data_IF_197207435343
#
_entry.id   IF_197207435343
#
_cell.length_a   1.000
_cell.length_b   1.000
_cell.length_c   1.000
_cell.angle_alpha   90.00
_cell.angle_beta   90.00
_cell.angle_gamma   90.00
#
_symmetry.space_group_name_H-M   'P 1'
#
loop_
_entity.id
_entity.type
_entity.pdbx_description
1 polymer ?
#
# COMPACT_ATOMS: atom_id res chain seq x y z
N UNK A 1 17.40 -21.56 -3.86
CA UNK A 1 16.37 -20.54 -3.98
C UNK A 1 15.14 -20.51 -2.70
N UNK A 2 15.15 -20.17 -2.02
CA UNK A 2 14.17 -19.89 -0.68
C UNK A 2 12.99 -19.14 -1.73
N UNK A 3 11.77 -20.43 -1.76
CA UNK A 3 11.29 -19.63 -2.03
C UNK A 3 9.83 -18.72 -1.41
N UNK A 4 9.27 -18.04 -1.82
CA UNK A 4 7.83 -17.12 -0.55
C UNK A 4 6.64 -18.35 -0.91
N UNK A 5 5.73 -18.13 0.11
CA UNK A 5 4.67 -18.77 0.58
C UNK A 5 3.38 -17.69 0.15
N UNK A 6 1.74 -17.69 -0.22
CA UNK A 6 0.81 -16.89 -0.49
C UNK A 6 0.02 -17.16 1.14
N UNK A 7 -0.52 -16.24 1.52
CA UNK A 7 -1.90 -16.80 2.74
C UNK A 7 -2.92 -16.40 2.53
N UNK A 8 -4.00 -17.05 2.00
CA UNK A 8 -5.10 -16.01 1.86
C UNK A 8 -6.32 -16.42 3.32
N UNK A 9 -7.25 -15.90 3.32
CA UNK A 9 -8.20 -15.95 4.50
C UNK A 9 -9.28 -16.05 3.91
N UNK A 10 -9.89 -17.21 4.43
CA UNK A 10 -11.24 -17.58 4.07
C UNK A 10 -12.05 -17.86 5.28
N UNK A 11 -12.33 -16.84 6.44
CA UNK A 11 -13.43 -17.40 7.30
C UNK A 11 -13.56 -18.52 7.86
N UNK A 12 -12.64 -18.73 8.43
CA UNK A 12 -11.81 -20.29 9.03
C UNK A 12 -10.82 -21.22 8.79
N UNK A 13 -10.65 -21.02 6.85
CA UNK A 13 -9.63 -21.64 6.33
C UNK A 13 -8.36 -21.10 5.34
N UNK A 14 -7.24 -21.45 5.17
CA UNK A 14 -6.27 -20.78 4.70
C UNK A 14 -5.50 -21.86 3.92
N UNK A 15 -5.13 -20.81 2.88
CA UNK A 15 -4.49 -21.73 1.46
C UNK A 15 -2.96 -20.76 1.46
N UNK A 16 -2.17 -22.29 0.78
CA UNK A 16 -1.04 -21.46 0.71
C UNK A 16 -0.65 -22.10 -0.85
N UNK A 17 0.34 -21.38 -1.80
CA UNK A 17 0.85 -21.76 -2.87
C UNK A 17 2.57 -21.09 -2.65
N UNK A 18 3.39 -21.13 -4.21
CA UNK A 18 4.24 -20.50 -3.94
C UNK A 18 3.89 -19.07 -5.78
N UNK A 19 4.47 -17.82 -5.30
CA UNK A 19 3.99 -16.81 -5.84
C UNK A 19 4.96 -15.43 -5.63
N UNK A 20 4.76 -15.00 -6.59
CA UNK A 20 5.45 -13.10 -6.10
C UNK A 20 4.31 -12.08 -5.21
N UNK A 21 4.77 -11.40 -4.72
CA UNK A 21 3.33 -10.93 -3.66
C UNK A 21 1.95 -10.74 -4.14
N UNK A 22 2.08 -9.57 -5.69
CA UNK A 22 1.18 -8.66 -6.51
C UNK A 22 0.46 -9.91 -7.12
N UNK A 23 1.05 -11.65 -7.52
CA UNK A 23 0.68 -12.87 -7.87
C UNK A 23 -0.41 -13.09 -6.86
N UNK A 24 0.16 -13.26 -5.77
CA UNK A 24 -0.12 -14.12 -4.33
C UNK A 24 -1.42 -13.29 -4.01
N UNK A 25 -1.58 -11.72 -4.16
CA UNK A 25 -2.66 -11.30 -3.63
C UNK A 25 -4.05 -11.24 -5.14
N UNK A 26 -3.38 -11.10 -6.16
CA UNK A 26 -4.50 -11.13 -7.19
C UNK A 26 -4.86 -12.37 -7.27
N UNK A 27 -4.40 -13.49 -7.17
CA UNK A 27 -4.94 -14.93 -6.46
C UNK A 27 -6.24 -14.80 -5.19
N UNK A 28 -5.73 -14.43 -4.40
CA UNK A 28 -6.36 -14.43 -3.33
C UNK A 28 -8.22 -13.83 -3.72
N UNK A 29 -8.15 -12.52 -4.19
CA UNK A 29 -8.47 -12.00 -4.30
C UNK A 29 -9.69 -12.33 -5.52
N UNK A 30 -9.60 -13.61 -6.60
CA UNK A 30 -10.18 -13.97 -7.49
C UNK A 30 -10.51 -15.02 -6.66
N UNK A 31 -10.14 -15.71 -6.15
CA UNK A 31 -10.40 -16.88 -5.40
C UNK A 31 -11.13 -17.33 -3.93
N UNK A 32 -10.57 -16.19 -3.22
CA UNK A 32 -11.04 -15.87 -1.99
C UNK A 32 -11.24 -14.54 -1.49
N UNK A 33 -11.61 -14.23 0.01
CA UNK A 33 -11.51 -12.57 -0.06
C UNK A 33 -10.15 -11.97 -0.18
N UNK A 34 -8.74 -11.99 0.23
CA UNK A 34 -7.53 -11.15 0.12
C UNK A 34 -6.91 -12.05 0.84
N UNK A 35 -4.86 -11.79 0.81
CA UNK A 35 -4.20 -12.17 1.66
C UNK A 35 -4.31 -11.78 3.25
N UNK A 36 -3.97 -12.72 3.99
CA UNK A 36 -4.36 -12.35 5.65
C UNK A 36 -3.86 -11.15 5.87
N UNK A 37 -4.59 -10.51 6.62
CA UNK A 37 -4.45 -8.86 7.79
C UNK A 37 -4.57 -8.63 8.94
N UNK A 38 -4.10 -7.87 9.20
CA UNK A 38 -4.17 -7.24 10.99
C UNK A 38 -3.52 -8.92 11.75
N UNK A 39 -3.24 -7.99 13.13
CA UNK A 39 -2.64 -8.93 13.93
C UNK A 39 -3.50 -10.27 14.33
N UNK A 40 -5.05 -10.23 14.35
CA UNK A 40 -5.76 -11.13 15.13
C UNK A 40 -5.90 -12.28 14.02
N UNK A 41 -5.88 -12.13 12.86
CA UNK A 41 -5.92 -13.04 11.67
C UNK A 41 -4.21 -13.63 11.88
N UNK A 42 -3.18 -12.76 11.87
CA UNK A 42 -1.85 -13.72 12.30
C UNK A 42 -1.69 -14.50 13.20
N UNK A 43 -2.16 -13.89 14.46
CA UNK A 43 -2.12 -14.69 15.89
C UNK A 43 -3.26 -16.20 15.49
N UNK A 44 -3.87 -16.33 14.55
CA UNK A 44 -4.45 -17.64 14.45
C UNK A 44 -3.43 -19.00 14.48
N UNK A 45 -4.16 -19.90 15.00
CA UNK A 45 -3.42 -21.36 15.45
C UNK A 45 -3.25 -22.06 13.87
N UNK A 46 -4.16 -21.97 13.23
CA UNK A 46 -4.42 -22.32 11.71
C UNK A 46 -3.35 -21.84 11.24
N UNK A 47 -3.06 -20.43 10.92
CA UNK A 47 -1.56 -19.82 10.45
C UNK A 47 -0.69 -20.32 10.99
N UNK A 48 -0.25 -19.87 12.15
CA UNK A 48 0.84 -20.08 13.13
C UNK A 48 1.38 -21.81 12.45
N UNK A 49 0.40 -22.91 12.41
CA UNK A 49 0.95 -24.28 12.23
C UNK A 49 1.13 -24.08 10.98
N UNK A 50 0.80 -23.40 10.26
CA UNK A 50 1.47 -23.33 8.73
C UNK A 50 2.55 -22.34 8.49
N UNK A 51 2.77 -21.50 8.96
CA UNK A 51 3.89 -20.59 8.99
C UNK A 51 5.54 -21.09 9.90
N UNK A 52 4.88 -21.97 10.27
CA UNK A 52 5.91 -23.12 11.59
C UNK A 52 5.89 -24.33 10.12
N UNK A 53 5.05 -24.66 9.71
CA UNK A 53 5.35 -26.12 8.91
C UNK A 53 6.14 -25.43 7.77
N UNK A 54 5.86 -24.32 7.23
CA UNK A 54 7.09 -24.28 5.78
C UNK A 54 7.89 -23.23 6.42
N UNK A 55 9.10 -23.84 5.85
CA UNK A 55 10.70 -23.37 5.66
C UNK A 55 10.90 -22.27 5.36
N UNK A 56 9.84 -21.70 4.75
CA UNK A 56 9.43 -20.72 3.44
C UNK A 56 9.01 -19.41 4.32
N UNK A 57 9.49 -17.74 3.79
CA UNK A 57 8.85 -17.01 3.85
C UNK A 57 7.65 -16.60 3.30
N UNK A 58 6.47 -16.12 4.21
CA UNK A 58 5.32 -15.90 3.99
C UNK A 58 3.97 -14.41 3.18
N UNK A 59 3.31 -14.16 2.68
CA UNK A 59 3.63 -13.26 2.30
C UNK A 59 1.71 -12.62 2.61
N UNK A 60 1.47 -11.71 3.12
CA UNK A 60 0.64 -10.87 4.04
C UNK A 60 0.07 -9.93 3.80
N UNK A 61 -0.96 -9.45 3.78
CA UNK A 61 -2.14 -8.39 2.81
C UNK A 61 -1.32 -6.76 3.72
N UNK A 62 0.06 -6.76 4.51
CA UNK A 62 0.43 -5.57 4.75
C UNK A 62 1.11 -4.79 3.42
N UNK A 63 0.40 -3.59 3.37
CA UNK A 63 0.81 -2.29 2.59
C UNK A 63 1.14 -1.19 2.73
N UNK A 64 2.39 -0.56 2.55
CA UNK A 64 3.08 0.33 2.84
C UNK A 64 2.57 1.58 1.39
N UNK A 65 1.99 2.18 2.40
CA UNK A 65 1.32 3.69 1.71
C UNK A 65 2.26 4.35 1.80
N UNK A 66 2.65 5.32 0.98
CA UNK A 66 3.89 6.56 1.32
C UNK A 66 2.97 7.88 0.88
N UNK A 67 2.11 7.61 0.92
CA UNK A 67 1.02 8.92 0.84
C UNK A 67 -0.20 8.78 1.86
N UNK A 68 -0.37 10.17 2.18
CA UNK A 68 -1.23 10.01 3.30
C UNK A 68 -2.08 11.76 2.84
N UNK A 69 -3.40 11.50 3.23
CA UNK A 69 -4.00 12.83 3.24
C UNK A 69 -3.46 13.87 4.01
N UNK A 70 -3.58 15.50 3.48
CA UNK A 70 -3.50 16.50 4.51
C UNK A 70 -3.92 16.56 5.63
N UNK A 71 -4.88 15.90 5.79
CA UNK A 71 -6.23 16.02 7.08
C UNK A 71 -5.63 14.91 8.24
N UNK A 72 -4.26 14.29 7.54
CA UNK A 72 -4.12 13.05 8.67
C UNK A 72 -4.88 11.75 8.22
N UNK A 73 -5.92 11.95 7.90
CA UNK A 73 -6.68 10.51 7.35
C UNK A 73 -6.38 9.17 6.97
N UNK A 74 -6.35 8.69 6.68
CA UNK A 74 -5.95 6.88 6.25
C UNK A 74 -6.78 6.88 5.01
N UNK A 75 -6.55 6.51 3.91
CA UNK A 75 -6.77 5.71 2.76
C UNK A 75 -6.12 5.12 1.81
N UNK A 76 -6.68 3.75 1.35
CA UNK A 76 -6.02 2.95 0.49
C UNK A 76 -6.30 3.14 -1.18
N UNK A 77 -7.61 4.19 -1.34
CA UNK A 77 -7.78 4.40 -2.75
C UNK A 77 -7.01 5.36 -3.39
N UNK A 78 -6.43 5.08 -4.35
CA UNK A 78 -5.93 5.66 -5.27
C UNK A 78 -6.64 5.99 -6.82
N UNK A 79 -6.77 7.01 -7.40
CA UNK A 79 -7.06 7.23 -8.48
C UNK A 79 -6.20 8.19 -9.38
N UNK A 80 -4.81 7.45 -9.79
CA UNK A 80 -3.95 7.81 -10.48
C UNK A 80 -4.04 7.33 -11.30
N UNK A 81 -3.46 8.60 -12.52
CA UNK A 81 -3.30 8.22 -13.94
C UNK A 81 -2.55 6.90 -14.41
N UNK A 82 -2.55 6.30 -15.50
CA UNK A 82 -2.29 4.97 -15.76
C UNK A 82 -0.40 5.43 -16.10
N UNK A 83 0.01 6.31 -16.06
CA UNK A 83 1.23 6.83 -16.57
C UNK A 83 2.58 6.68 -15.34
N UNK A 84 1.87 6.53 -14.30
CA UNK A 84 2.24 6.70 -12.74
C UNK A 84 2.62 5.51 -12.22
N UNK A 85 3.81 5.44 -12.77
CA UNK A 85 5.17 4.68 -12.41
C UNK A 85 5.27 4.75 -10.40
N UNK A 86 4.91 4.01 -9.67
CA UNK A 86 5.16 3.97 -8.28
C UNK A 86 6.50 3.82 -7.60
N UNK A 87 7.62 3.93 -8.54
CA UNK A 87 8.86 3.56 -8.09
C UNK A 87 9.58 4.74 -7.83
N UNK A 88 9.44 6.20 -7.68
CA UNK A 88 10.16 7.39 -7.34
C UNK A 88 9.87 7.35 -5.68
N UNK A 89 10.76 7.94 -5.52
CA UNK A 89 10.69 8.69 -3.97
C UNK A 89 9.32 9.41 -4.32
N UNK A 90 8.72 9.65 -3.50
CA UNK A 90 7.64 10.53 -3.65
C UNK A 90 8.20 11.52 -2.29
N UNK A 91 9.15 11.66 -1.82
CA UNK A 91 10.08 12.45 -0.97
C UNK A 91 9.50 14.19 -1.60
N UNK A 92 8.95 14.47 -0.88
CA UNK A 92 8.59 16.10 -1.48
C UNK A 92 7.21 16.27 -2.68
N UNK A 93 6.51 14.86 -3.07
CA UNK A 93 5.37 15.36 -4.14
C UNK A 93 4.41 14.97 -2.93
N UNK A 94 3.20 15.92 -4.10
CA UNK A 94 1.67 16.00 -3.69
C UNK A 94 1.17 15.45 -4.50
N UNK A 95 -0.62 14.98 -4.08
CA UNK A 95 -1.23 14.45 -5.47
C UNK A 95 -2.16 15.56 -5.27
N UNK A 96 -2.13 15.63 -6.83
CA UNK A 96 -3.32 16.78 -7.41
C UNK A 96 -4.09 16.43 -8.75
N UNK A 97 -5.77 16.92 -8.74
CA UNK A 97 -6.24 16.43 -9.87
C UNK A 97 -6.54 17.45 -10.39
N UNK A 98 -6.48 17.17 -11.91
CA UNK A 98 -6.95 18.40 -12.82
C UNK A 98 -8.29 18.34 -12.90
N UNK A 99 -8.81 19.27 -13.13
CA UNK A 99 -10.50 19.26 -14.25
C UNK A 99 -10.66 18.83 -15.07
N UNK A 100 -11.02 17.72 -14.98
CA UNK A 100 -11.44 16.23 -16.00
C UNK A 100 -11.49 14.85 -15.21
N UNK A 101 -11.29 13.59 -15.54
CA UNK A 101 -12.13 12.75 -15.30
C UNK A 101 -11.60 11.99 -13.54
N UNK A 102 -11.11 12.93 -13.27
CA UNK A 102 -10.70 12.94 -11.60
C UNK A 102 -9.34 11.75 -10.89
N UNK A 103 -8.85 11.77 -12.78
CA UNK A 103 -7.43 11.08 -12.40
C UNK A 103 -5.95 12.08 -11.83
N UNK A 104 -5.66 11.60 -10.17
CA UNK A 104 -4.74 12.27 -10.12
C UNK A 104 -3.02 11.78 -10.49
N UNK A 105 -2.41 13.22 -10.43
CA UNK A 105 -0.73 13.70 -10.65
C UNK A 105 -0.12 13.47 -9.92
N UNK A 106 1.24 13.42 -9.68
CA UNK A 106 2.12 14.22 -8.72
C UNK A 106 2.43 15.66 -9.09
N UNK A 107 2.22 16.29 -7.91
CA UNK A 107 2.63 17.64 -8.33
C UNK A 107 3.85 17.95 -7.22
N UNK A 108 4.87 18.95 -7.45
CA UNK A 108 5.78 19.42 -6.93
C UNK A 108 5.94 20.01 -5.62
N UNK A 109 6.28 20.21 -3.99
CA UNK A 109 5.95 20.93 -3.31
C UNK A 109 6.92 21.89 -3.86
N UNK A 110 6.42 23.07 -4.84
CA UNK A 110 7.49 24.61 -4.68
C UNK A 110 7.31 25.11 -2.98
N UNK A 111 8.18 25.48 -2.58
CA UNK A 111 8.38 26.06 -1.31
C UNK A 111 8.00 27.37 -1.27
N UNK A 112 6.92 27.93 -0.61
CA UNK A 112 6.13 29.07 -0.90
C UNK A 112 7.50 30.11 -0.67
N UNK A 113 8.36 30.98 -1.13
CA UNK A 113 8.91 31.77 -0.96
C UNK A 113 8.03 33.20 -0.03
N UNK A 114 8.14 33.11 0.91
CA UNK A 114 7.49 33.81 1.77
C UNK A 114 8.02 35.44 1.52
N UNK A 115 7.28 36.29 0.91
CA UNK A 115 7.59 37.32 1.00
C UNK A 115 7.82 38.43 1.71
N UNK A 116 9.35 39.37 1.72
CA UNK A 116 9.56 39.84 2.97
C UNK A 116 8.58 40.47 3.59
N UNK A 117 7.83 40.79 4.61
CA UNK A 117 7.08 41.83 5.39
C UNK A 117 7.66 43.32 5.19
N UNK A 118 6.89 44.33 4.34
CA UNK A 118 7.79 45.61 4.12
C UNK A 118 8.01 45.99 5.46
N UNK A 119 9.64 46.60 5.02
CA UNK A 119 10.16 47.09 6.64
C UNK A 119 9.84 48.43 6.51
N UNK A 120 8.78 48.95 7.75
CA UNK A 120 8.50 50.06 8.01
C UNK A 120 9.57 50.77 8.65
N UNK A 121 10.11 52.12 7.78
CA UNK A 121 10.85 53.15 7.85
C UNK A 121 10.44 53.92 8.97
N UNK A 122 11.48 54.03 10.01
CA UNK A 122 11.48 54.50 11.06
C UNK A 122 12.13 56.04 10.64
#
# INVERSE_FOLDING_TARGET
KRGSIELCYEGNKTQSGKKTWLEAQSYCREKHTDLISGTKQLQDEEVKKLMNSSDRSAYFGLFRDNWRWSDGSSSSFRHWNNDFNSQHENSHRCAATGVGAGRWNTDALTPVKRSPSPSNPR
#
